data_IF_163091130821
#
_entry.id   IF_163091130821
#
_cell.length_a   1.000
_cell.length_b   1.000
_cell.length_c   1.000
_cell.angle_alpha   90.00
_cell.angle_beta   90.00
_cell.angle_gamma   90.00
#
_symmetry.space_group_name_H-M   'P 1'
#
loop_
_entity.id
_entity.type
_entity.pdbx_description
1 polymer ?
#
# COMPACT_ATOMS: atom_id res chain seq x y z
N UNK A 1 13.31 10.38 11.44
CA UNK A 1 13.33 9.06 10.46
C UNK A 1 14.28 8.78 9.31
N UNK A 2 15.38 8.28 8.90
CA UNK A 2 15.97 7.56 8.06
C UNK A 2 14.88 7.18 6.85
N UNK A 3 14.36 7.70 5.57
CA UNK A 3 13.57 6.80 4.71
C UNK A 3 14.23 7.03 3.26
N UNK A 4 14.31 5.80 2.77
CA UNK A 4 14.85 5.12 1.23
C UNK A 4 14.97 6.04 0.23
N UNK A 5 16.18 5.90 -0.84
CA UNK A 5 15.84 7.19 -1.74
C UNK A 5 15.18 7.17 -2.70
N UNK A 6 13.98 5.86 -3.05
CA UNK A 6 12.75 5.33 -3.60
C UNK A 6 11.41 5.80 -3.19
N UNK A 7 10.72 6.67 -4.16
CA UNK A 7 10.03 7.84 -3.30
C UNK A 7 8.69 7.17 -3.13
N UNK A 8 8.23 5.79 -3.56
CA UNK A 8 6.79 5.16 -3.68
C UNK A 8 7.59 4.40 -2.30
N UNK A 9 8.47 3.63 -2.17
CA UNK A 9 8.81 2.81 -0.91
C UNK A 9 9.35 4.13 0.20
N UNK A 10 9.34 5.64 0.35
CA UNK A 10 9.61 6.00 1.12
C UNK A 10 8.12 6.60 1.37
N UNK A 11 7.38 6.87 0.30
CA UNK A 11 5.55 7.21 0.59
C UNK A 11 5.03 6.25 1.65
N UNK A 12 5.52 4.68 1.20
CA UNK A 12 4.46 3.83 1.84
C UNK A 12 5.05 4.12 3.55
N UNK A 13 6.15 3.70 3.29
CA UNK A 13 7.08 3.86 4.99
C UNK A 13 6.41 4.59 5.78
N UNK A 14 6.46 6.12 5.29
CA UNK A 14 6.43 7.21 5.96
C UNK A 14 4.59 7.11 6.40
N UNK A 15 3.46 6.67 5.11
CA UNK A 15 2.35 6.45 5.94
C UNK A 15 1.71 5.78 6.41
N UNK A 16 2.68 4.46 6.86
CA UNK A 16 2.70 3.55 7.90
C UNK A 16 3.02 3.73 9.02
N UNK A 17 4.38 4.52 9.37
CA UNK A 17 5.01 4.71 10.59
C UNK A 17 5.18 5.96 10.61
N UNK A 18 5.57 6.86 9.78
CA UNK A 18 5.82 8.47 9.92
C UNK A 18 4.50 8.90 10.01
N UNK A 19 3.33 9.14 9.87
CA UNK A 19 1.93 9.80 9.49
C UNK A 19 1.65 9.00 10.97
N UNK A 20 1.91 8.34 12.01
CA UNK A 20 1.40 7.70 13.08
C UNK A 20 2.07 8.00 13.96
N UNK A 21 3.41 8.03 13.65
CA UNK A 21 4.37 8.90 14.58
C UNK A 21 4.08 10.60 14.87
N UNK A 22 3.85 10.98 13.71
CA UNK A 22 3.72 12.27 13.88
C UNK A 22 2.19 13.15 14.83
N UNK A 23 1.40 11.93 14.56
CA UNK A 23 -0.45 11.90 14.66
C UNK A 23 0.00 11.76 16.75
N UNK A 24 0.51 10.45 16.87
CA UNK A 24 1.08 10.23 18.33
C UNK A 24 1.75 11.51 19.24
N UNK A 25 2.89 11.67 18.08
CA UNK A 25 3.22 13.29 18.92
C UNK A 25 2.84 14.49 19.25
N UNK A 26 2.03 14.95 18.31
CA UNK A 26 0.64 16.35 18.62
C UNK A 26 0.03 15.58 19.28
N UNK A 27 -0.02 14.38 20.68
CA UNK A 27 -0.84 14.15 21.53
C UNK A 27 -2.26 13.86 20.91
N UNK A 28 -1.99 13.16 19.05
CA UNK A 28 -3.76 12.80 18.93
C UNK A 28 -3.57 11.59 18.98
N UNK A 29 -4.83 10.47 18.75
CA UNK A 29 -4.64 8.77 19.06
C UNK A 29 -4.95 8.87 16.86
N UNK A 30 -3.90 7.62 16.94
CA UNK A 30 -3.92 7.38 15.62
C UNK A 30 -4.88 6.12 15.09
N UNK A 31 -5.94 6.41 14.38
CA UNK A 31 -7.12 5.35 14.12
C UNK A 31 -6.01 4.58 12.99
N UNK A 32 -6.51 3.27 12.86
CA UNK A 32 -6.18 2.62 12.02
C UNK A 32 -7.83 2.51 10.98
N UNK A 33 -7.65 3.11 9.64
CA UNK A 33 -8.45 3.25 9.01
C UNK A 33 -8.39 1.84 8.01
N UNK A 34 -9.34 0.62 8.05
CA UNK A 34 -9.45 -0.33 7.36
C UNK A 34 -10.39 -0.95 6.35
N UNK A 35 -10.48 -0.79 5.09
CA UNK A 35 -11.56 -1.20 4.50
C UNK A 35 -11.53 -2.65 3.99
N UNK A 36 -12.30 -3.33 3.50
CA UNK A 36 -12.54 -4.22 2.58
C UNK A 36 -12.87 -4.52 1.43
N UNK A 37 -12.07 -5.04 0.05
CA UNK A 37 -12.25 -4.31 -1.18
C UNK A 37 -12.09 -5.94 -2.04
N UNK A 38 -12.52 -5.95 -2.86
CA UNK A 38 -12.49 -7.04 -4.01
C UNK A 38 -11.01 -6.02 -5.30
N UNK A 39 -10.28 -7.80 -5.27
CA UNK A 39 -9.26 -7.15 -6.50
C UNK A 39 -9.45 -7.38 -7.86
N UNK A 40 -9.17 -6.26 -8.46
CA UNK A 40 -9.54 -6.04 -9.76
C UNK A 40 -8.47 -6.78 -10.88
N UNK A 41 -6.97 -7.05 -10.09
CA UNK A 41 -5.77 -8.18 -10.53
C UNK A 41 -5.07 -8.20 -10.19
N UNK A 42 -4.56 -9.63 -10.60
CA UNK A 42 -3.67 -10.42 -9.36
C UNK A 42 -2.77 -9.31 -9.09
N UNK A 43 -2.22 -9.37 -7.90
CA UNK A 43 -0.87 -8.89 -7.31
C UNK A 43 0.11 -9.97 -7.31
N UNK A 44 1.35 -10.27 -7.93
CA UNK A 44 2.20 -11.16 -7.86
C UNK A 44 3.67 -10.52 -7.35
N UNK A 45 4.62 -11.20 -7.01
CA UNK A 45 5.84 -10.88 -6.27
C UNK A 45 7.22 -12.20 -6.42
N UNK A 46 7.69 -11.68 -6.70
CA UNK A 46 9.63 -12.56 -7.28
C UNK A 46 9.67 -13.08 -5.68
N UNK A 47 9.71 -12.41 -5.10
CA UNK A 47 10.36 -12.91 -3.32
C UNK A 47 9.17 -12.71 -2.56
N UNK A 48 9.13 -13.50 -1.53
CA UNK A 48 8.12 -13.82 -0.79
C UNK A 48 8.72 -13.53 1.01
N UNK A 49 9.91 -13.78 1.11
CA UNK A 49 10.72 -13.36 2.27
C UNK A 49 10.61 -12.32 3.63
N UNK A 50 9.99 -11.59 2.94
CA UNK A 50 8.88 -10.20 3.99
C UNK A 50 8.13 -9.97 3.20
N UNK A 51 7.06 -9.59 4.58
CA UNK A 51 6.28 -8.93 4.54
C UNK A 51 6.42 -7.71 3.42
N UNK A 52 5.38 -7.65 2.97
CA UNK A 52 5.43 -6.45 1.99
C UNK A 52 4.21 -5.71 1.38
N UNK A 53 4.20 -4.35 1.57
CA UNK A 53 2.87 -3.38 1.35
C UNK A 53 2.58 -2.99 -0.04
N UNK A 54 2.05 -2.39 -0.58
CA UNK A 54 1.63 -2.63 -2.06
C UNK A 54 0.81 -1.53 -2.03
N UNK A 55 0.93 -0.49 -2.42
CA UNK A 55 0.00 0.62 -3.11
C UNK A 55 -1.03 0.60 -3.49
N UNK A 56 -2.10 0.74 -3.56
CA UNK A 56 -3.31 -0.18 -4.73
C UNK A 56 -4.06 1.68 -4.62
N UNK A 57 -4.97 1.60 -5.56
CA UNK A 57 -5.74 2.48 -6.40
C UNK A 57 -7.50 1.58 -6.54
N UNK A 58 -8.10 2.55 -6.71
CA UNK A 58 -9.78 1.79 -7.29
C UNK A 58 -9.79 2.10 -8.84
N UNK A 59 -10.18 1.26 -9.62
CA UNK A 59 -10.35 1.85 -10.67
C UNK A 59 -11.96 2.37 -11.14
N UNK A 60 -12.16 2.31 -12.52
CA UNK A 60 -13.60 2.80 -12.60
C UNK A 60 -14.71 1.63 -12.13
N UNK A 61 -14.49 0.62 -12.10
CA UNK A 61 -15.19 -0.46 -11.79
C UNK A 61 -15.40 -0.82 -9.95
N UNK A 62 -14.60 -0.03 -9.40
CA UNK A 62 -14.82 0.19 -8.16
C UNK A 62 -13.72 -1.17 -7.21
N UNK A 63 -12.76 -1.78 -8.13
CA UNK A 63 -11.80 -2.57 -7.76
C UNK A 63 -10.37 -1.84 -7.46
N UNK A 64 -9.76 -3.03 -6.39
CA UNK A 64 -8.68 -2.72 -6.04
C UNK A 64 -7.63 -2.88 -7.15
N UNK A 65 -6.56 -2.06 -7.84
CA UNK A 65 -5.69 -2.32 -8.53
C UNK A 65 -4.24 -2.31 -7.70
N UNK A 66 -3.82 -2.84 -8.37
CA UNK A 66 -2.00 -2.46 -7.74
C UNK A 66 -1.75 -1.67 -8.52
N UNK A 67 -0.87 -0.44 -7.78
CA UNK A 67 -0.31 0.94 -8.24
C UNK A 67 1.14 0.43 -8.90
N UNK A 68 0.99 0.51 -10.64
CA UNK A 68 2.62 0.14 -10.91
C UNK A 68 3.32 1.39 -10.95
N UNK A 69 4.58 0.89 -10.73
CA UNK A 69 5.59 2.13 -10.54
C UNK A 69 6.82 1.39 -11.00
N UNK A 70 7.30 2.07 -11.86
CA UNK A 70 8.73 1.29 -12.82
C UNK A 70 10.10 2.43 -12.22
N UNK A 71 10.68 2.70 -11.04
CA UNK A 71 11.27 3.53 -11.04
C UNK A 71 10.86 4.82 -9.90
N UNK A 72 11.67 5.87 -10.09
CA UNK A 72 11.84 6.93 -9.70
C UNK A 72 10.68 7.89 -10.27
N UNK A 73 10.81 7.91 -11.49
CA UNK A 73 9.49 9.09 -12.24
C UNK A 73 8.25 8.66 -12.20
N UNK A 74 7.79 7.24 -11.48
CA UNK A 74 6.48 7.05 -11.58
C UNK A 74 5.73 7.67 -10.40
N UNK A 75 6.34 8.54 -9.75
CA UNK A 75 5.77 9.02 -8.18
C UNK A 75 4.24 9.60 -8.32
N UNK A 76 3.48 10.19 -9.69
CA UNK A 76 2.82 10.32 -10.69
C UNK A 76 1.40 9.10 -9.96
N UNK A 77 1.93 8.76 -10.33
CA UNK A 77 1.15 6.74 -10.02
C UNK A 77 0.42 6.91 -8.26
N UNK A 78 1.12 7.47 -7.52
CA UNK A 78 0.60 7.35 -5.68
C UNK A 78 -0.03 8.59 -5.68
N UNK A 79 -0.14 9.22 -6.85
CA UNK A 79 -1.63 10.51 -6.64
C UNK A 79 -2.85 9.85 -6.18
N UNK A 80 -3.15 8.66 -7.02
CA UNK A 80 -4.49 7.95 -7.05
C UNK A 80 -4.37 6.77 -6.00
N UNK A 81 -3.47 6.75 -5.05
CA UNK A 81 -3.65 5.42 -4.30
C UNK A 81 -3.77 5.45 -2.75
N UNK A 82 -4.75 4.86 -3.08
CA UNK A 82 -6.07 4.74 -1.67
C UNK A 82 -5.50 4.24 -0.75
N UNK A 83 -4.75 3.60 -0.47
CA UNK A 83 -4.04 2.77 0.67
C UNK A 83 -3.03 1.60 0.24
N UNK A 84 -2.81 0.42 0.88
CA UNK A 84 -1.92 -0.48 0.72
C UNK A 84 -2.37 -1.78 1.55
N UNK A 85 -2.23 -3.04 0.21
CA UNK A 85 -2.80 -4.32 0.54
C UNK A 85 -0.92 -4.79 1.20
N UNK A 86 -1.41 -5.86 2.31
CA UNK A 86 -0.48 -6.53 2.65
C UNK A 86 -0.32 -7.50 2.45
N UNK A 87 1.37 -8.34 1.84
CA UNK A 87 1.49 -9.52 1.17
C UNK A 87 2.12 -10.40 2.57
N UNK A 88 1.81 -11.14 2.89
CA UNK A 88 2.23 -11.82 4.13
C UNK A 88 3.47 -13.21 3.82
N UNK A 89 3.97 -12.89 4.32
CA UNK A 89 5.57 -13.90 4.34
C UNK A 89 4.87 -15.28 3.77
N UNK A 90 5.73 -15.29 2.83
CA UNK A 90 5.53 -16.78 1.86
C UNK A 90 4.06 -16.48 0.27
N UNK A 91 3.22 -15.43 0.73
CA UNK A 91 2.61 -15.16 0.03
C UNK A 91 2.50 -14.69 -1.60
N UNK A 92 3.20 -15.48 -2.48
CA UNK A 92 3.41 -14.85 -3.83
C UNK A 92 2.37 -14.51 -4.72
N UNK A 93 0.89 -14.49 -4.26
CA UNK A 93 0.04 -14.27 -4.97
C UNK A 93 -1.04 -13.57 -4.19
N UNK A 94 -1.99 -12.76 -4.79
CA UNK A 94 -3.54 -12.85 -4.15
C UNK A 94 -3.98 -12.80 -5.46
N UNK A 95 -4.59 -13.59 -6.09
CA UNK A 95 -5.64 -13.74 -7.28
C UNK A 95 -7.06 -12.62 -7.44
N UNK A 96 -6.92 -12.29 -8.90
CA UNK A 96 -7.86 -11.56 -8.71
C UNK A 96 -9.33 -11.79 -8.44
N UNK A 97 -10.22 -11.06 -7.81
CA UNK A 97 -11.48 -11.11 -7.36
C UNK A 97 -11.61 -11.73 -6.32
N UNK A 98 -10.37 -11.72 -5.20
CA UNK A 98 -9.76 -12.47 -4.08
C UNK A 98 -10.94 -10.78 -3.05
N UNK A 99 -11.18 -11.09 -2.18
CA UNK A 99 -11.40 -9.91 -1.02
C UNK A 99 -10.00 -10.13 -0.22
N UNK A 100 -9.76 -8.57 -0.03
CA UNK A 100 -8.68 -8.61 0.62
C UNK A 100 -8.70 -7.00 1.67
N UNK A 101 -8.47 -6.83 3.58
CA UNK A 101 -8.01 -5.73 3.65
C UNK A 101 -6.98 -4.55 2.98
N UNK A 102 -7.43 -3.71 2.93
CA UNK A 102 -6.79 -2.29 2.36
C UNK A 102 -6.93 -1.30 3.75
N UNK A 103 -5.40 -0.84 3.88
CA UNK A 103 -5.17 0.13 5.23
C UNK A 103 -5.07 1.29 4.34
N UNK A 104 -6.20 2.44 4.40
CA UNK A 104 -6.46 3.49 4.14
C UNK A 104 -5.24 4.69 4.16
N UNK A 105 -4.62 4.82 3.53
CA UNK A 105 -3.75 6.43 3.48
C UNK A 105 -4.52 7.16 4.70
#
# INVERSE_FOLDING_TARGET
>A
MGLPGNPVSSFVQFELLGSVLMKKLGGGIPQKRVMKGITGHSFTRKKAERKSFYPVSIDESGRLVPVEYHGSAHINSLLNAVGVVAMEINQKEIEEGAEVDVRLF
#
